data_IF_451683288475
#
_entry.id   IF_451683288475
#
_cell.length_a   1.000
_cell.length_b   1.000
_cell.length_c   1.000
_cell.angle_alpha   90.00
_cell.angle_beta   90.00
_cell.angle_gamma   90.00
#
_symmetry.space_group_name_H-M   'P 1'
#
loop_
_entity.id
_entity.type
_entity.pdbx_description
1 polymer ?
#
# COMPACT_ATOMS: atom_id res chain seq x y z
N UNK A 1 3.28 -7.09 -17.83
CA UNK A 1 4.39 -6.38 -16.83
C UNK A 1 3.60 -6.80 -15.21
N UNK A 2 4.32 -6.59 -13.96
CA UNK A 2 3.85 -7.51 -12.77
C UNK A 2 3.48 -6.04 -11.72
N UNK A 3 2.21 -5.88 -12.14
CA UNK A 3 1.70 -5.09 -11.11
C UNK A 3 2.46 -5.02 -9.82
N UNK A 4 2.92 -4.35 -9.00
CA UNK A 4 3.09 -4.39 -7.46
C UNK A 4 2.29 -3.99 -6.78
N UNK A 5 1.19 -3.94 -5.86
CA UNK A 5 0.37 -2.96 -4.91
C UNK A 5 0.91 -3.54 -3.88
N UNK A 6 1.34 -2.12 -3.67
CA UNK A 6 1.73 -2.07 -2.15
C UNK A 6 1.37 -1.10 -0.63
N UNK A 7 0.07 -2.04 0.35
CA UNK A 7 -0.51 -1.96 1.37
C UNK A 7 -0.55 -1.61 2.44
N UNK A 8 -0.19 -0.29 3.23
CA UNK A 8 0.00 0.29 4.75
C UNK A 8 -0.89 0.58 5.08
N UNK A 9 -0.27 1.04 6.66
CA UNK A 9 -0.98 1.77 7.53
C UNK A 9 -1.00 3.08 7.12
N UNK A 10 -1.89 4.03 7.21
CA UNK A 10 -1.67 5.32 6.72
C UNK A 10 -0.80 5.94 7.82
N UNK A 11 -0.53 5.22 9.15
CA UNK A 11 0.66 5.79 10.28
C UNK A 11 2.10 5.60 9.82
N UNK A 12 2.47 5.41 8.67
CA UNK A 12 3.34 4.48 7.93
C UNK A 12 3.92 5.16 5.89
N UNK A 13 3.16 6.21 5.84
CA UNK A 13 3.42 6.78 4.57
C UNK A 13 4.86 7.27 4.45
N UNK A 14 5.95 7.22 5.67
CA UNK A 14 7.25 7.44 4.93
C UNK A 14 7.68 6.13 4.79
N UNK A 15 7.33 5.30 5.37
CA UNK A 15 7.99 3.47 4.75
C UNK A 15 7.63 3.51 3.22
N UNK A 16 6.36 3.68 3.29
CA UNK A 16 5.67 3.44 1.80
C UNK A 16 6.45 4.04 1.30
N UNK A 17 6.50 5.48 0.96
CA UNK A 17 7.47 6.09 0.18
C UNK A 17 8.68 5.55 -0.40
N UNK A 18 9.47 4.94 0.81
CA UNK A 18 10.86 4.87 1.04
C UNK A 18 10.94 3.58 0.46
N UNK A 19 9.78 2.48 0.34
CA UNK A 19 10.07 1.24 -0.12
C UNK A 19 9.74 1.23 -1.76
N UNK A 20 8.68 2.15 -2.12
CA UNK A 20 8.03 2.41 -3.36
C UNK A 20 9.37 2.73 -4.36
N UNK A 21 10.31 4.04 -3.73
CA UNK A 21 11.38 4.51 -4.13
C UNK A 21 12.57 3.63 -4.07
N UNK A 22 12.53 2.38 -3.61
CA UNK A 22 13.54 1.14 -3.36
C UNK A 22 13.27 0.27 -4.62
N UNK A 23 11.85 0.31 -4.83
CA UNK A 23 11.50 -1.04 -5.58
C UNK A 23 11.74 -0.49 -7.09
N UNK A 24 11.15 1.21 -7.34
CA UNK A 24 11.98 1.86 -8.92
C UNK A 24 13.30 1.93 -8.81
N UNK A 25 14.48 1.85 -7.81
CA UNK A 25 15.66 1.89 -8.18
C UNK A 25 15.95 0.32 -8.49
N UNK A 26 15.26 -0.26 -8.26
CA UNK A 26 15.67 -1.78 -8.98
C UNK A 26 15.09 -2.50 -9.87
N UNK A 27 14.09 -1.42 -10.73
CA UNK A 27 13.75 -1.45 -11.99
C UNK A 27 12.11 -2.17 -12.08
N UNK A 28 11.41 -1.61 -10.98
CA UNK A 28 10.36 -2.12 -10.65
C UNK A 28 9.25 -1.00 -10.21
N UNK A 29 9.08 -0.59 -11.84
CA UNK A 29 8.15 0.84 -11.46
C UNK A 29 7.13 0.88 -12.04
N UNK A 30 6.13 -0.42 -12.12
CA UNK A 30 4.76 -0.77 -12.21
C UNK A 30 3.93 -1.03 -10.79
N UNK A 31 3.85 0.09 -10.27
CA UNK A 31 3.37 -0.41 -8.84
C UNK A 31 2.20 0.42 -8.73
N UNK A 32 1.62 0.35 -7.65
CA UNK A 32 0.14 1.27 -6.91
C UNK A 32 0.31 0.81 -5.53
N UNK A 33 0.46 2.39 -5.27
CA UNK A 33 0.48 2.82 -3.68
C UNK A 33 -0.36 4.05 -4.04
N UNK A 34 -1.49 3.90 -3.04
CA UNK A 34 -3.17 4.58 -2.75
C UNK A 34 -2.47 6.00 -2.29
N UNK A 35 -1.40 6.19 -1.50
CA UNK A 35 -0.91 7.81 -1.35
C UNK A 35 -0.22 8.32 -1.99
N UNK A 36 0.13 7.66 -3.23
CA UNK A 36 1.23 8.45 -4.94
C UNK A 36 -0.07 9.84 -4.90
N UNK A 37 0.51 10.92 -5.03
CA UNK A 37 -0.06 12.40 -5.76
C UNK A 37 -0.43 12.55 -6.96
N UNK A 38 -0.04 11.23 -7.88
CA UNK A 38 -0.42 11.07 -9.19
C UNK A 38 -0.93 10.30 -9.49
N UNK A 39 -0.73 8.85 -8.79
CA UNK A 39 -1.41 7.68 -9.51
C UNK A 39 -1.56 6.92 -8.13
N UNK A 40 -2.28 7.63 -6.90
CA UNK A 40 -3.02 7.61 -6.10
C UNK A 40 -4.45 6.83 -6.15
N UNK A 41 -5.33 6.94 -4.70
CA UNK A 41 -6.38 6.56 -4.92
C UNK A 41 -7.28 7.84 -4.06
N UNK A 42 -7.79 8.85 -4.71
CA UNK A 42 -8.69 9.97 -3.50
C UNK A 42 -10.04 9.22 -3.24
N UNK A 43 -9.20 9.70 -1.96
CA UNK A 43 -10.24 9.22 -0.27
C UNK A 43 -11.86 9.38 -0.78
N UNK A 44 -12.24 8.19 -0.61
CA UNK A 44 -13.71 8.46 -0.57
C UNK A 44 -14.54 6.18 -0.96
N UNK A 45 -16.17 6.38 -0.64
CA UNK A 45 -16.46 5.15 -1.42
C UNK A 45 -15.63 4.55 -2.58
N UNK A 46 -15.10 5.07 -3.13
CA UNK A 46 -14.47 4.82 -4.36
C UNK A 46 -13.11 4.06 -4.13
N UNK A 47 -12.48 4.23 -2.65
CA UNK A 47 -11.28 3.74 -2.40
C UNK A 47 -11.45 2.03 -2.34
N UNK A 48 -12.38 1.24 -1.85
CA UNK A 48 -12.30 -0.01 -1.64
C UNK A 48 -12.61 -0.70 -2.67
N UNK A 49 -13.22 -0.06 -4.19
CA UNK A 49 -13.09 -0.53 -5.08
C UNK A 49 -11.92 -0.49 -6.04
N UNK A 50 -11.37 0.66 -6.36
CA UNK A 50 -10.26 0.96 -6.64
C UNK A 50 -8.91 0.16 -6.01
N UNK A 51 -8.87 -0.24 -4.69
CA UNK A 51 -7.75 -1.53 -3.92
C UNK A 51 -8.41 -2.65 -4.85
N UNK A 52 -9.95 -2.83 -4.74
CA UNK A 52 -10.12 -4.42 -5.49
C UNK A 52 -9.63 -4.77 -7.01
N UNK A 53 -9.95 -3.70 -7.42
CA UNK A 53 -9.51 -3.72 -8.79
C UNK A 53 -8.17 -3.60 -9.14
N UNK A 54 -7.41 -2.71 -8.25
CA UNK A 54 -5.54 -3.12 -8.10
C UNK A 54 -5.34 -4.02 -7.42
N UNK A 55 -5.52 -4.75 -6.79
CA UNK A 55 -5.45 -6.15 -6.16
C UNK A 55 -5.39 -7.23 -7.19
N UNK A 56 -6.62 -6.96 -7.83
CA UNK A 56 -7.39 -8.48 -8.78
C UNK A 56 -6.07 -8.29 -10.17
N UNK A 57 -5.65 -7.13 -10.16
CA UNK A 57 -5.08 -6.88 -11.63
C UNK A 57 -3.16 -7.04 -11.60
N UNK A 58 -2.71 -7.57 -10.06
CA UNK A 58 -1.68 -7.55 -9.20
C UNK A 58 -0.91 -8.75 -9.34
N UNK A 59 0.18 -9.01 -9.76
CA UNK A 59 1.03 -10.60 -9.89
C UNK A 59 1.86 -10.48 -8.56
N UNK A 60 1.70 -9.71 -7.40
CA UNK A 60 2.00 -9.64 -5.77
C UNK A 60 2.01 -8.29 -5.23
N UNK A 61 1.55 -8.57 -4.24
CA UNK A 61 0.81 -7.62 -3.09
C UNK A 61 1.84 -7.75 -1.79
N UNK A 62 2.53 -6.63 -1.17
CA UNK A 62 3.56 -6.15 -0.57
C UNK A 62 2.43 -5.50 0.45
N UNK A 63 2.62 -5.83 2.04
CA UNK A 63 1.86 -5.96 3.37
C UNK A 63 3.34 -5.10 4.11
N UNK A 64 3.28 -4.16 4.08
CA UNK A 64 4.11 -3.28 5.22
C UNK A 64 3.78 -3.06 6.33
N UNK A 65 4.09 -4.17 6.86
CA UNK A 65 3.80 -4.75 8.29
C UNK A 65 4.54 -3.86 9.28
N UNK A 66 4.13 -3.02 10.52
CA UNK A 66 4.87 -2.45 11.59
C UNK A 66 4.37 -2.74 12.77
N UNK A 67 5.04 -2.18 13.91
CA UNK A 67 4.42 -2.31 15.17
C UNK A 67 3.45 -1.78 15.45
N UNK A 68 3.03 -0.47 14.74
CA UNK A 68 1.74 0.72 14.94
C UNK A 68 0.85 -0.29 14.13
N UNK A 69 1.12 -0.99 13.15
CA UNK A 69 -0.16 -1.82 12.65
C UNK A 69 -0.62 -2.81 13.73
N UNK A 70 0.29 -3.42 14.32
CA UNK A 70 -0.18 -4.83 15.73
C UNK A 70 -1.45 -3.66 16.45
N UNK A 71 -0.85 -2.54 16.77
CA UNK A 71 -1.24 -2.01 18.23
C UNK A 71 -2.60 -1.68 17.95
N UNK A 72 -3.61 -1.81 16.59
CA UNK A 72 -4.77 -1.84 15.96
C UNK A 72 -5.30 -3.53 16.50
N UNK A 73 -4.70 -4.50 16.82
CA UNK A 73 -5.08 -5.01 17.55
C UNK A 73 -5.37 -5.63 19.29
N UNK A 74 -4.29 -5.20 19.82
CA UNK A 74 -4.19 -5.08 20.65
C UNK A 74 -5.28 -4.47 21.63
N UNK A 75 -6.42 -3.68 21.94
CA UNK A 75 -7.28 -3.29 22.60
C UNK A 75 -8.50 -3.99 23.21
N UNK A 76 -8.73 -5.36 22.50
CA UNK A 76 -9.94 -6.68 23.02
C UNK A 76 -9.66 -7.51 24.19
N UNK A 77 -8.62 -7.53 24.66
CA UNK A 77 -8.20 -8.48 25.79
C UNK A 77 -7.64 -7.55 27.12
N UNK A 78 -8.54 -6.85 27.68
CA UNK A 78 -8.73 -6.10 29.26
C UNK A 78 -10.05 -6.21 29.83
#
# INVERSE_FOLDING_TARGET
MSRIFISHSSRNNAEARAIRDWLISNGWDDYFLDLDPERGIVAGQLWERALHEAANRCQAVLFLVSAAWLDLNGARRS
#
